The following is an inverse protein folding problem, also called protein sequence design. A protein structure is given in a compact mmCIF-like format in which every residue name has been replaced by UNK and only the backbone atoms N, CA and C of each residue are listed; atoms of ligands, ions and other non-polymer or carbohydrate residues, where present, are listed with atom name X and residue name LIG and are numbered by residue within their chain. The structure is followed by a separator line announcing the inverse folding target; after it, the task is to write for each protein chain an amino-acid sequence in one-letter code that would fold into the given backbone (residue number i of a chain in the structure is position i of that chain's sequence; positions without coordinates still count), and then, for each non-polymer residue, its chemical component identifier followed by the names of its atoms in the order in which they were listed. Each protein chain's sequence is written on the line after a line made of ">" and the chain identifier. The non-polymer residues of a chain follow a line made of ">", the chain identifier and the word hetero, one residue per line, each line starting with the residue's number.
data_IF_601882332214
#
_entry.id   IF_601882332214
#
_cell.length_a   1.000
_cell.length_b   1.000
_cell.length_c   1.000
_cell.angle_alpha   90.00
_cell.angle_beta   90.00
_cell.angle_gamma   90.00
#
_symmetry.space_group_name_H-M   'P 1'
#
loop_
_entity.id
_entity.type
_entity.pdbx_description
1 polymer ?
#
# COMPACT_ATOMS: atom_id res chain seq x y z
N UNK A 1 -12.46 -0.30 -13.55
CA UNK A 1 -11.57 -1.06 -13.25
C UNK A 1 -12.45 -0.59 -11.77
N UNK A 2 -12.68 -1.26 -10.48
CA UNK A 2 -13.18 -0.96 -9.03
C UNK A 2 -12.26 0.12 -8.54
N UNK A 3 -10.67 0.23 -8.69
CA UNK A 3 -9.96 1.02 -8.37
C UNK A 3 -10.33 2.75 -8.79
N UNK A 4 -11.00 2.68 -10.16
CA UNK A 4 -10.92 3.88 -10.68
C UNK A 4 -12.45 4.48 -10.61
N UNK A 5 -13.61 3.66 -10.07
CA UNK A 5 -14.84 3.82 -9.95
C UNK A 5 -14.53 4.42 -8.40
N UNK A 6 -13.83 3.91 -7.17
CA UNK A 6 -13.88 5.02 -5.89
C UNK A 6 -12.92 6.24 -5.96
N UNK A 7 -12.12 5.59 -6.81
CA UNK A 7 -11.80 7.73 -6.78
C UNK A 7 -12.33 8.68 -7.57
N UNK A 8 -12.84 7.77 -8.92
CA UNK A 8 -13.95 8.98 -9.51
C UNK A 8 -14.89 9.41 -8.45
N UNK A 9 -15.89 8.20 -7.31
CA UNK A 9 -16.63 8.77 -6.72
C UNK A 9 -16.22 9.83 -5.50
N UNK A 10 -14.58 9.47 -5.04
CA UNK A 10 -13.90 10.42 -4.19
C UNK A 10 -14.16 11.92 -4.67
N UNK A 11 -13.11 11.45 -5.85
CA UNK A 11 -13.32 13.42 -6.84
C UNK A 11 -14.84 13.86 -7.14
N UNK A 12 -15.43 13.26 -7.30
CA UNK A 12 -17.10 13.60 -7.41
C UNK A 12 -17.17 14.25 -6.13
N UNK A 13 -17.25 13.66 -5.68
CA UNK A 13 -17.51 14.25 -3.58
C UNK A 13 -16.82 15.85 -3.25
N UNK A 14 -15.75 15.63 -3.76
CA UNK A 14 -14.64 16.73 -3.72
C UNK A 14 -15.20 17.80 -4.61
N UNK A 15 -15.84 17.52 -5.90
CA UNK A 15 -15.91 18.55 -6.59
C UNK A 15 -17.21 19.05 -5.85
N UNK A 16 -18.27 18.43 -5.18
CA UNK A 16 -19.90 19.00 -5.36
C UNK A 16 -19.59 19.47 -3.60
N UNK A 17 -18.36 19.34 -3.07
CA UNK A 17 -18.18 19.77 -1.33
C UNK A 17 -17.34 21.26 -1.93
N UNK A 18 -16.77 21.34 -2.91
CA UNK A 18 -15.93 23.32 -2.96
C UNK A 18 -16.78 23.60 -3.85
N UNK A 19 -18.21 22.89 -4.61
CA UNK A 19 -18.96 23.94 -5.48
C UNK A 19 -19.55 24.49 -4.59
N UNK A 20 -20.47 23.61 -3.11
CA UNK A 20 -21.39 24.44 -2.62
C UNK A 20 -20.29 25.28 -1.79
N UNK A 21 -19.31 24.77 -1.18
CA UNK A 21 -18.54 25.65 -0.38
C UNK A 21 -18.17 27.35 -1.59
N UNK A 22 -18.04 27.60 -2.56
CA UNK A 22 -18.19 27.96 -3.52
C UNK A 22 -19.23 29.50 -3.55
N UNK A 23 -20.21 28.60 -3.39
CA UNK A 23 -21.77 29.09 -3.16
C UNK A 23 -22.01 29.92 -1.95
N UNK A 24 -21.97 29.44 -0.83
CA UNK A 24 -21.52 30.31 0.24
C UNK A 24 -21.58 31.74 0.65
N UNK A 25 -21.87 32.52 0.82
CA UNK A 25 -21.03 33.67 1.22
C UNK A 25 -19.79 34.24 1.96
N UNK A 26 -18.97 34.71 1.36
CA UNK A 26 -17.81 35.11 1.86
C UNK A 26 -17.60 35.16 3.39
N UNK A 27 -18.38 35.78 3.92
CA UNK A 27 -18.71 35.97 5.45
C UNK A 27 -18.66 34.82 6.36
N UNK A 28 -19.42 33.46 5.69
CA UNK A 28 -20.33 32.48 6.11
C UNK A 28 -19.42 31.27 6.06
N UNK A 29 -18.46 31.36 4.63
CA UNK A 29 -17.52 30.49 3.87
C UNK A 29 -16.74 30.02 5.24
N UNK A 30 -16.78 28.86 5.60
CA UNK A 30 -15.49 27.97 6.39
C UNK A 30 -14.20 27.98 5.87
N UNK A 31 -13.27 27.09 6.17
CA UNK A 31 -12.00 26.77 5.47
C UNK A 31 -12.74 25.80 4.27
N UNK A 32 -12.00 26.13 2.90
CA UNK A 32 -11.69 25.32 1.98
C UNK A 32 -12.08 24.16 1.94
N UNK A 33 -13.34 23.03 1.63
CA UNK A 33 -13.15 21.32 1.88
C UNK A 33 -11.74 20.67 1.48
N UNK A 34 -11.20 19.89 2.30
CA UNK A 34 -9.65 19.62 2.11
C UNK A 34 -9.79 18.44 1.04
N UNK A 35 -8.87 18.31 0.17
CA UNK A 35 -8.93 17.60 -0.99
C UNK A 35 -7.78 16.19 -0.15
N UNK A 36 -8.86 14.93 -0.03
CA UNK A 36 -8.13 14.07 0.53
C UNK A 36 -8.81 12.64 -0.27
N UNK A 37 -7.99 12.07 -0.86
CA UNK A 37 -8.29 10.87 -1.78
C UNK A 37 -7.15 9.51 -1.17
N UNK A 38 -8.29 8.40 -0.91
CA UNK A 38 -8.30 7.35 -0.32
C UNK A 38 -6.77 6.69 -1.60
N UNK A 39 -6.29 6.81 -2.61
CA UNK A 39 -5.71 6.09 -3.74
C UNK A 39 -4.85 7.33 -4.46
N UNK A 40 -3.56 7.22 -4.19
CA UNK A 40 -2.67 7.97 -5.02
C UNK A 40 -2.32 6.71 -6.00
N UNK A 41 -1.93 7.42 -7.17
CA UNK A 41 -0.73 7.30 -8.19
C UNK A 41 0.56 7.29 -8.23
N UNK A 42 0.88 8.18 -7.30
CA UNK A 42 2.28 8.57 -6.95
C UNK A 42 2.40 9.80 -5.68
N UNK A 43 3.53 9.78 -5.33
CA UNK A 43 4.05 11.51 -4.87
C UNK A 43 5.20 11.90 -5.23
N UNK A 44 4.84 13.59 -5.27
CA UNK A 44 5.96 14.63 -5.55
C UNK A 44 7.30 14.31 -4.97
N UNK A 45 7.36 14.42 -3.77
CA UNK A 45 8.53 14.08 -2.68
C UNK A 45 7.87 13.73 -1.29
N UNK A 46 8.67 13.60 -0.62
CA UNK A 46 8.63 13.09 1.06
C UNK A 46 7.73 14.15 1.30
N UNK A 47 7.92 15.28 1.62
CA UNK A 47 7.22 16.37 2.35
C UNK A 47 5.70 16.13 1.55
N UNK A 48 5.33 15.83 0.71
CA UNK A 48 3.80 16.09 0.01
C UNK A 48 3.38 14.99 0.77
N UNK A 49 3.92 13.45 0.46
CA UNK A 49 3.43 12.50 1.58
C UNK A 49 3.20 12.28 2.74
N UNK A 50 4.28 13.28 3.69
CA UNK A 50 3.84 13.56 4.96
C UNK A 50 2.42 13.92 5.23
N UNK A 51 2.34 15.65 4.47
CA UNK A 51 0.72 15.71 4.70
C UNK A 51 -0.47 15.38 4.61
N UNK A 52 0.21 14.67 3.47
CA UNK A 52 -0.67 13.71 2.96
C UNK A 52 -1.02 12.08 3.99
N UNK A 53 -0.11 12.05 4.30
CA UNK A 53 0.12 10.95 5.89
C UNK A 53 -0.78 11.65 7.43
N UNK A 54 -0.76 12.50 7.17
CA UNK A 54 -1.14 13.43 8.88
C UNK A 54 -2.37 13.42 8.54
N UNK A 55 -3.15 14.00 7.08
CA UNK A 55 -4.59 13.98 7.35
C UNK A 55 -5.20 12.83 7.16
N UNK A 56 -4.37 11.84 6.66
CA UNK A 56 -5.30 10.54 6.50
C UNK A 56 -5.46 9.95 7.78
N UNK A 57 -4.02 10.25 8.81
CA UNK A 57 -4.13 9.69 10.34
C UNK A 57 -5.62 10.71 10.94
N UNK A 58 -5.32 11.86 10.73
CA UNK A 58 -6.69 12.95 11.60
C UNK A 58 -8.25 12.46 10.75
N UNK A 59 -7.88 11.68 9.81
CA UNK A 59 -9.43 11.07 9.69
C UNK A 59 -9.57 9.63 10.12
N UNK A 60 -8.22 9.14 10.44
CA UNK A 60 -8.38 7.72 11.26
C UNK A 60 -8.34 6.84 9.64
N UNK A 61 -7.81 6.91 8.44
CA UNK A 61 -8.04 6.06 7.10
C UNK A 61 -6.55 5.91 6.55
N UNK A 62 -6.30 4.94 5.81
CA UNK A 62 -5.43 4.42 5.38
C UNK A 62 -4.62 5.22 3.99
N UNK A 63 -3.96 5.22 3.07
CA UNK A 63 -3.84 5.31 1.81
C UNK A 63 -3.26 4.25 1.05
N UNK A 64 -3.78 3.86 -0.05
CA UNK A 64 -3.26 2.81 -1.06
C UNK A 64 -2.43 3.94 -2.06
N UNK A 65 -1.25 3.45 -2.20
CA UNK A 65 -0.61 4.24 -3.57
C UNK A 65 -0.69 2.85 -4.82
N UNK A 66 -0.79 3.53 -5.81
CA UNK A 66 -1.23 2.77 -7.11
C UNK A 66 -0.15 2.97 -8.44
N UNK A 67 0.95 2.72 -8.05
CA UNK A 67 1.78 3.00 -9.75
C UNK A 67 1.55 2.03 -10.40
N UNK A 68 1.43 2.83 -11.76
CA UNK A 68 1.09 2.08 -12.94
C UNK A 68 2.79 1.36 -13.37
N UNK A 69 3.53 1.92 -12.95
CA UNK A 69 4.94 1.85 -12.63
C UNK A 69 5.73 2.44 -12.11
N UNK A 70 6.05 1.00 -11.24
CA UNK A 70 7.09 1.08 -9.56
C UNK A 70 8.13 1.99 -9.38
N UNK A 71 8.73 2.30 -10.68
CA UNK A 71 10.42 2.76 -10.92
C UNK A 71 9.55 4.51 -10.82
N UNK A 72 8.73 4.73 -11.11
CA UNK A 72 8.06 6.46 -10.60
C UNK A 72 7.81 6.62 -9.00
N UNK A 73 8.12 5.81 -8.38
CA UNK A 73 7.98 5.91 -6.99
C UNK A 73 9.82 6.11 -6.64
N UNK A 74 10.57 5.06 -7.45
CA UNK A 74 11.59 4.87 -6.79
C UNK A 74 12.28 6.50 -7.38
N UNK A 75 11.85 6.76 -8.46
CA UNK A 75 12.69 8.29 -9.01
C UNK A 75 12.16 9.38 -8.35
N UNK A 76 10.78 9.46 -7.16
CA UNK A 76 10.24 10.65 -6.43
C UNK A 76 11.40 10.28 -5.28
N UNK A 77 11.59 9.23 -4.49
CA UNK A 77 12.89 8.80 -3.36
C UNK A 77 14.00 9.23 -4.06
N UNK A 78 14.60 9.04 -4.88
CA UNK A 78 15.49 9.38 -5.39
C UNK A 78 15.81 10.58 -5.82
N UNK A 79 14.50 11.60 -6.06
CA UNK A 79 14.91 12.79 -6.23
C UNK A 79 15.40 13.46 -4.84
N UNK A 80 14.93 13.06 -3.84
CA UNK A 80 15.17 13.91 -2.50
C UNK A 80 16.80 13.53 -2.24
N UNK A 81 17.17 12.17 -2.27
CA UNK A 81 18.60 11.74 -2.15
C UNK A 81 19.66 12.38 -2.71
N UNK A 82 19.06 12.89 -4.25
CA UNK A 82 20.10 13.39 -5.17
C UNK A 82 20.21 15.48 -4.32
N UNK A 83 19.54 15.92 -3.44
CA UNK A 83 19.52 17.27 -2.74
C UNK A 83 19.96 17.09 -1.66
N UNK A 84 20.37 15.67 -1.23
CA UNK A 84 21.57 15.75 -0.47
C UNK A 84 20.71 15.26 1.08
N UNK A 85 19.24 14.82 1.16
CA UNK A 85 18.79 14.44 2.57
C UNK A 85 18.35 12.97 2.57
N UNK A 86 18.56 12.03 1.82
CA UNK A 86 18.47 10.74 2.30
C UNK A 86 17.28 9.97 2.66
N UNK A 87 16.36 11.17 2.76
CA UNK A 87 15.07 11.10 3.80
C UNK A 87 13.89 10.29 2.69
N UNK A 88 14.07 10.45 1.69
CA UNK A 88 12.80 9.54 0.67
C UNK A 88 13.31 8.07 0.82
N UNK A 89 14.24 7.51 0.90
CA UNK A 89 14.55 5.95 1.18
C UNK A 89 14.30 5.69 2.70
N UNK A 90 14.47 6.50 3.62
CA UNK A 90 14.33 5.95 5.06
C UNK A 90 12.75 6.35 5.41
N UNK A 91 11.89 7.23 4.74
CA UNK A 91 10.52 7.25 4.56
C UNK A 91 9.99 6.10 4.59
N UNK A 92 10.26 5.25 2.79
CA UNK A 92 10.05 3.77 2.32
C UNK A 92 10.01 3.36 3.56
N UNK A 93 10.76 3.09 4.46
CA UNK A 93 11.30 2.00 5.56
C UNK A 93 10.86 1.92 6.34
N UNK A 94 10.16 3.24 6.59
CA UNK A 94 9.08 4.05 7.91
C UNK A 94 7.79 3.23 7.10
N UNK A 95 7.59 3.41 6.57
CA UNK A 95 6.11 3.08 6.20
C UNK A 95 5.73 2.33 5.66
N UNK A 96 6.67 0.98 5.46
CA UNK A 96 6.31 -0.80 5.77
C UNK A 96 6.37 -0.85 7.51
N UNK A 97 6.70 0.03 8.61
CA UNK A 97 6.97 -0.63 9.91
C UNK A 97 5.33 0.23 10.34
N UNK A 98 4.73 1.14 9.58
CA UNK A 98 4.00 1.60 10.19
C UNK A 98 4.44 2.84 10.86
N UNK A 99 5.66 3.33 11.10
CA UNK A 99 6.01 4.39 12.06
C UNK A 99 5.21 6.07 11.78
N UNK A 100 5.31 6.42 12.73
CA UNK A 100 5.01 7.99 12.83
C UNK A 100 6.36 8.94 12.20
N UNK A 101 6.04 9.93 11.83
CA UNK A 101 7.27 11.09 11.25
C UNK A 101 6.47 12.25 11.95
N UNK A 102 7.50 13.39 12.30
CA UNK A 102 7.85 14.68 12.53
C UNK A 102 8.68 15.04 11.33
N UNK A 103 7.92 16.00 10.86
CA UNK A 103 9.06 16.63 9.83
C UNK A 103 9.13 18.39 10.31
N UNK A 104 10.34 19.09 10.45
CA UNK A 104 10.54 20.17 10.83
C UNK A 104 11.06 20.85 9.42
N UNK A 105 10.42 22.05 8.93
CA UNK A 105 11.23 22.94 7.85
C UNK A 105 10.93 24.54 7.91
N UNK A 106 12.32 25.27 7.50
CA UNK A 106 12.47 26.21 7.51
C UNK A 106 11.21 27.12 7.39
N UNK A 107 10.71 26.73 6.19
CA UNK A 107 9.99 27.48 5.15
C UNK A 107 7.88 27.24 5.58
N UNK A 108 7.67 25.96 5.90
CA UNK A 108 6.70 25.69 6.11
C UNK A 108 6.62 24.70 6.67
N UNK A 109 5.43 24.89 7.51
CA UNK A 109 4.69 23.69 8.30
C UNK A 109 4.53 22.14 8.04
N UNK A 110 5.89 21.59 8.76
CA UNK A 110 5.92 20.00 8.54
C UNK A 110 4.54 18.98 8.62
N UNK A 111 4.37 17.94 7.81
CA UNK A 111 3.75 17.15 8.25
C UNK A 111 4.07 16.21 9.37
N UNK A 112 3.19 15.72 10.68
CA UNK A 112 3.70 15.07 11.07
C UNK A 112 2.57 14.22 11.83
N UNK A 113 3.06 12.89 11.51
CA UNK A 113 2.17 12.26 12.53
C UNK A 113 2.26 11.00 12.94
N UNK A 114 1.83 9.99 13.94
CA UNK A 114 2.47 9.17 14.79
C UNK A 114 2.08 8.24 13.89
N UNK A 115 1.23 7.38 13.39
CA UNK A 115 1.41 6.37 12.85
C UNK A 115 0.86 5.95 10.99
N UNK A 116 1.63 5.21 10.23
CA UNK A 116 1.00 5.71 9.04
C UNK A 116 0.76 3.92 8.28
N UNK A 117 -0.31 4.33 7.74
CA UNK A 117 -1.04 3.19 7.25
C UNK A 117 -1.29 3.09 5.38
N UNK A 118 -0.27 2.62 5.10
CA UNK A 118 0.33 3.06 3.70
C UNK A 118 -0.03 1.79 2.70
N UNK A 119 -0.19 0.96 1.96
CA UNK A 119 -0.54 -0.43 1.27
C UNK A 119 0.21 0.54 -0.62
N UNK A 120 1.38 -0.26 -0.92
CA UNK A 120 1.74 0.40 -2.10
C UNK A 120 1.51 -0.92 -3.43
N UNK A 121 0.94 -0.34 -4.53
CA UNK A 121 0.55 -1.88 -5.44
C UNK A 121 1.36 -1.68 -6.75
N UNK A 122 2.16 -1.58 -7.28
CA UNK A 122 2.47 -1.02 -8.46
C UNK A 122 3.06 -2.45 -9.85
N UNK A 123 3.40 -2.35 -10.88
CA UNK A 123 3.81 -3.05 -12.38
C UNK A 123 6.04 -2.99 -11.78
N UNK A 124 6.23 -3.54 -12.70
CA UNK A 124 7.39 -3.32 -12.68
C UNK A 124 8.08 -4.34 -13.95
N UNK A 125 8.91 -3.81 -14.57
CA UNK A 125 9.81 -4.99 -15.97
C UNK A 125 10.47 -6.26 -15.23
N UNK A 126 10.76 -7.08 -15.24
CA UNK A 126 11.28 -7.53 -15.10
C UNK A 126 12.85 -7.25 -15.08
N UNK A 127 13.28 -6.47 -16.45
CA UNK A 127 14.69 -5.99 -16.56
C UNK A 127 15.00 -5.00 -15.86
N UNK A 128 14.00 -4.21 -15.28
CA UNK A 128 13.91 -3.23 -14.74
C UNK A 128 14.19 -3.58 -13.26
N UNK A 129 13.67 -4.15 -12.97
CA UNK A 129 13.75 -4.80 -11.48
C UNK A 129 15.37 -4.76 -11.04
N UNK A 130 15.92 -5.71 -12.25
CA UNK A 130 16.88 -6.47 -12.01
C UNK A 130 18.16 -5.24 -11.85
N UNK A 131 17.62 -4.27 -12.85
CA UNK A 131 18.55 -2.97 -12.55
C UNK A 131 18.54 -2.14 -11.33
N UNK A 132 17.09 -2.21 -10.61
CA UNK A 132 17.24 -1.43 -9.30
C UNK A 132 17.75 -2.83 -8.03
N UNK A 133 17.78 -3.73 -8.75
CA UNK A 133 17.95 -4.82 -7.45
C UNK A 133 19.69 -5.23 -7.57
N UNK A 134 20.27 -4.29 -8.57
CA UNK A 134 22.08 -4.25 -9.00
C UNK A 134 22.97 -5.00 -7.61
N UNK A 135 23.25 -6.02 -7.03
CA UNK A 135 23.85 -6.61 -6.10
C UNK A 135 23.60 -6.28 -5.07
N UNK A 136 23.04 -5.22 -4.22
CA UNK A 136 22.95 -4.66 -3.19
C UNK A 136 21.79 -3.51 -2.65
N UNK A 137 20.73 -4.64 -1.73
CA UNK A 137 19.95 -4.03 -1.19
C UNK A 137 20.49 -3.57 0.31
N UNK A 138 21.47 -2.38 0.31
CA UNK A 138 22.17 -2.25 1.85
C UNK A 138 21.17 -1.80 2.79
N UNK A 139 19.76 -1.09 2.01
CA UNK A 139 18.67 -0.53 3.28
C UNK A 139 17.84 -1.60 3.29
N UNK A 140 17.53 -2.59 2.76
CA UNK A 140 16.72 -3.24 2.62
C UNK A 140 14.89 -2.71 2.43
N UNK A 141 15.06 -1.91 1.20
CA UNK A 141 14.06 -1.32 0.89
C UNK A 141 13.18 -2.40 -0.02
N UNK A 142 13.98 -3.13 -1.15
CA UNK A 142 13.36 -3.85 -1.90
C UNK A 142 12.96 -5.17 -1.53
N UNK A 143 13.35 -5.43 -0.38
CA UNK A 143 13.11 -6.80 0.60
C UNK A 143 11.50 -6.55 1.41
N UNK A 144 11.07 -4.93 1.44
CA UNK A 144 10.17 -5.03 2.07
C UNK A 144 8.84 -5.04 1.18
N UNK A 145 8.89 -5.14 -0.31
CA UNK A 145 7.97 -5.79 -0.93
C UNK A 145 7.89 -6.73 -1.27
N UNK A 146 6.76 -7.97 -1.72
CA UNK A 146 6.54 -8.68 -2.08
C UNK A 146 6.25 -9.06 -3.34
N UNK A 147 7.29 -9.89 -4.33
CA UNK A 147 7.37 -9.85 -5.43
C UNK A 147 6.39 -11.35 -6.34
N UNK A 148 5.73 -10.81 -7.36
CA UNK A 148 4.43 -11.78 -7.67
C UNK A 148 5.06 -11.42 -9.26
N UNK A 149 5.29 -12.95 -9.83
CA UNK A 149 5.63 -12.71 -10.69
C UNK A 149 4.98 -13.87 -11.84
N UNK A 150 4.71 -13.23 -12.94
CA UNK A 150 3.44 -13.17 -13.42
C UNK A 150 3.82 -14.75 -14.56
N UNK A 151 3.11 -15.86 -14.25
CA UNK A 151 3.31 -17.56 -15.33
C UNK A 151 3.46 -16.94 -16.25
N UNK A 152 4.74 -17.76 -17.17
CA UNK A 152 5.53 -17.62 -18.21
C UNK A 152 4.46 -18.04 -18.91
N UNK A 153 4.06 -17.21 -20.54
CA UNK A 153 3.10 -18.06 -21.35
C UNK A 153 1.84 -17.80 -21.35
N UNK A 154 1.38 -17.16 -20.72
CA UNK A 154 0.29 -16.67 -20.53
C UNK A 154 0.42 -15.58 -21.88
N UNK A 155 -0.32 -15.66 -22.71
CA UNK A 155 -0.38 -14.54 -23.76
C UNK A 155 -1.87 -14.21 -23.99
N UNK A 156 -1.99 -12.97 -23.65
CA UNK A 156 -4.07 -12.52 -23.29
C UNK A 156 -3.86 -11.70 -24.71
N UNK A 157 -4.39 -12.26 -25.75
CA UNK A 157 -4.92 -12.16 -27.15
C UNK A 157 -5.29 -10.53 -26.80
N UNK A 158 -5.28 -9.32 -28.05
CA UNK A 158 -5.74 -8.47 -28.24
C UNK A 158 -7.11 -8.47 -28.24
N UNK A 159 -7.86 -7.91 -27.33
CA UNK A 159 -9.39 -7.90 -27.25
C UNK A 159 -10.00 -8.54 -28.41
N UNK A 160 -10.36 -9.30 -28.95
CA UNK A 160 -11.58 -9.93 -30.00
C UNK A 160 -12.84 -9.40 -28.56
N UNK A 161 -14.38 -8.86 -29.13
CA UNK A 161 -15.22 -8.32 -28.61
C UNK A 161 -15.45 -9.70 -27.62
N UNK A 162 -15.13 -9.42 -26.03
CA UNK A 162 -15.84 -10.53 -25.14
C UNK A 162 -17.10 -10.88 -25.20
N UNK A 163 -16.50 -12.83 -24.91
CA UNK A 163 -18.15 -13.24 -25.49
C UNK A 163 -18.86 -12.98 -24.37
N UNK A 164 -20.65 -13.66 -24.34
CA UNK A 164 -21.27 -13.14 -23.18
C UNK A 164 -20.93 -14.27 -21.97
N UNK A 165 -20.81 -15.34 -22.12
CA UNK A 165 -19.60 -16.03 -21.07
C UNK A 165 -18.44 -15.22 -20.03
N UNK A 166 -17.47 -14.82 -20.84
CA UNK A 166 -16.51 -13.42 -20.74
C UNK A 166 -17.33 -12.69 -20.09
N UNK A 167 -17.79 -12.18 -20.39
CA UNK A 167 -18.81 -10.74 -19.16
C UNK A 167 -19.27 -11.00 -18.62
N UNK A 168 -19.53 -12.64 -18.12
CA UNK A 168 -20.63 -12.72 -16.86
C UNK A 168 -19.73 -13.42 -16.33
N UNK A 169 -18.73 -13.98 -16.60
CA UNK A 169 -17.18 -14.01 -15.20
C UNK A 169 -17.10 -13.38 -15.01
N UNK A 170 -16.23 -12.13 -15.38
CA UNK A 170 -16.06 -10.52 -15.09
C UNK A 170 -17.28 -9.91 -14.03
N UNK A 171 -18.43 -9.96 -14.13
CA UNK A 171 -19.11 -9.67 -13.34
C UNK A 171 -19.57 -10.16 -12.21
N UNK A 172 -19.24 -11.69 -12.37
CA UNK A 172 -19.11 -12.36 -10.95
C UNK A 172 -18.01 -12.17 -10.48
N UNK A 173 -17.13 -11.82 -10.82
CA UNK A 173 -15.54 -11.47 -10.17
C UNK A 173 -15.71 -10.12 -9.45
N UNK A 174 -16.21 -8.97 -10.24
CA UNK A 174 -16.32 -7.47 -9.51
C UNK A 174 -17.27 -7.74 -8.70
N UNK A 175 -18.37 -8.79 -8.58
CA UNK A 175 -19.50 -8.59 -7.35
C UNK A 175 -18.53 -9.77 -6.03
N UNK A 176 -18.29 -10.58 -6.19
CA UNK A 176 -17.35 -11.16 -5.42
C UNK A 176 -15.71 -10.24 -4.77
N UNK A 177 -15.03 -9.38 -5.70
CA UNK A 177 -14.56 -8.31 -5.08
C UNK A 177 -14.71 -6.90 -4.43
N UNK A 178 -16.06 -6.51 -4.88
CA UNK A 178 -17.04 -6.06 -4.17
C UNK A 178 -17.41 -6.26 -2.94
N UNK A 179 -17.95 -7.23 -2.43
CA UNK A 179 -18.22 -8.22 -1.31
C UNK A 179 -17.40 -8.27 -0.48
N UNK A 180 -16.01 -8.86 -1.06
CA UNK A 180 -14.64 -8.46 -0.28
C UNK A 180 -14.71 -7.34 0.47
N UNK A 181 -14.14 -6.21 -0.37
CA UNK A 181 -14.16 -4.46 -0.24
C UNK A 181 -15.18 -4.01 0.88
N UNK A 182 -16.43 -4.25 0.58
CA UNK A 182 -17.60 -4.05 1.61
C UNK A 182 -17.07 -4.80 2.69
N UNK A 183 -16.62 -5.91 2.87
CA UNK A 183 -16.47 -6.90 4.47
C UNK A 183 -15.10 -6.24 5.06
N UNK A 184 -14.27 -5.90 4.39
CA UNK A 184 -12.73 -5.07 4.54
C UNK A 184 -13.58 -3.56 5.25
N UNK A 185 -13.93 -2.95 5.30
CA UNK A 185 -14.59 -1.50 5.04
C UNK A 185 -15.28 -1.49 6.13
N UNK A 186 -15.87 -2.61 6.77
CA UNK A 186 -17.18 -2.72 7.45
C UNK A 186 -16.08 -3.11 8.96
N UNK A 187 -14.97 -3.67 9.06
CA UNK A 187 -13.86 -4.17 10.03
C UNK A 187 -13.74 -2.91 10.69
N UNK A 188 -14.15 -3.21 11.98
CA UNK A 188 -13.54 -1.91 12.75
C UNK A 188 -11.97 -2.74 13.32
N UNK A 189 -11.30 -1.09 13.54
CA UNK A 189 -9.66 -1.39 13.78
C UNK A 189 -9.62 -2.18 15.04
N UNK A 190 -8.76 -3.12 15.22
CA UNK A 190 -8.58 -4.19 16.24
C UNK A 190 -7.62 -4.37 16.13
N UNK A 191 -6.82 -5.07 17.53
CA UNK A 191 -5.65 -6.11 17.31
C UNK A 191 -5.84 -7.64 17.14
N UNK A 192 -5.23 -8.10 16.26
CA UNK A 192 -5.37 -9.74 15.66
C UNK A 192 -4.15 -10.18 16.74
N UNK A 193 -4.32 -10.93 17.01
CA UNK A 193 -3.13 -11.94 18.10
C UNK A 193 -3.07 -13.17 17.42
N UNK A 194 -1.89 -14.09 17.28
CA UNK A 194 -1.91 -15.29 17.43
C UNK A 194 -1.89 -15.73 18.51
N UNK A 195 -2.80 -16.92 18.62
CA UNK A 195 -3.28 -17.97 19.64
C UNK A 195 -1.97 -18.93 20.31
N UNK A 196 -1.79 -19.50 21.11
CA UNK A 196 -0.59 -19.97 21.78
C UNK A 196 0.36 -21.12 20.60
N UNK A 197 -0.97 -21.63 19.90
CA UNK A 197 -0.92 -22.84 18.88
C UNK A 197 -0.07 -22.22 17.66
N UNK A 198 -1.00 -21.45 16.94
CA UNK A 198 -0.23 -20.41 16.14
C UNK A 198 0.41 -19.61 16.30
N UNK A 199 1.13 -18.99 17.32
CA UNK A 199 2.52 -18.57 17.97
C UNK A 199 3.68 -19.46 17.83
N UNK A 200 3.68 -20.55 18.63
CA UNK A 200 5.11 -21.86 18.29
C UNK A 200 4.69 -22.36 16.80
N UNK A 201 3.86 -22.40 16.22
CA UNK A 201 3.97 -22.60 14.73
C UNK A 201 4.59 -21.18 13.83
N UNK A 202 4.18 -20.32 14.13
CA UNK A 202 5.01 -19.21 13.49
C UNK A 202 6.51 -19.35 13.96
N UNK A 203 6.92 -19.47 15.16
CA UNK A 203 8.76 -19.14 15.45
C UNK A 203 8.93 -20.56 15.30
N UNK A 204 8.66 -21.63 15.49
CA UNK A 204 9.15 -22.67 14.46
C UNK A 204 9.91 -22.06 13.00
N UNK A 205 8.68 -21.90 12.62
CA UNK A 205 8.84 -21.58 10.52
C UNK A 205 9.85 -20.27 10.73
N UNK A 206 9.69 -19.66 11.96
CA UNK A 206 10.37 -18.36 11.90
C UNK A 206 12.05 -18.50 11.93
N UNK A 207 12.30 -19.31 12.99
CA UNK A 207 13.58 -19.80 13.17
C UNK A 207 14.12 -20.53 12.01
N UNK A 208 13.39 -21.46 11.40
CA UNK A 208 14.04 -22.24 10.12
C UNK A 208 14.75 -21.33 9.19
N UNK A 209 13.05 -20.38 9.00
CA UNK A 209 13.45 -19.55 7.51
C UNK A 209 14.60 -18.48 7.89
N UNK A 210 14.91 -17.66 9.30
CA UNK A 210 15.60 -17.06 9.18
C UNK A 210 17.34 -17.87 8.94
N UNK A 211 17.37 -19.09 9.85
CA UNK A 211 18.74 -20.12 9.35
C UNK A 211 19.25 -20.29 7.69
N UNK A 212 17.90 -20.33 6.90
CA UNK A 212 17.82 -20.45 5.42
C UNK A 212 18.59 -19.23 5.13
N UNK A 213 17.75 -17.81 5.43
CA UNK A 213 18.70 -16.75 4.91
C UNK A 213 19.92 -16.42 5.33
N UNK A 214 20.02 -16.84 6.70
CA UNK A 214 21.89 -16.55 6.84
C UNK A 214 22.76 -17.92 5.92
N UNK A 215 22.19 -18.96 5.47
CA UNK A 215 22.76 -19.88 5.45
C UNK A 215 23.41 -19.82 3.10
N UNK A 216 22.25 -18.61 2.97
CA UNK A 216 21.93 -18.36 1.69
C UNK A 216 23.43 -17.22 1.59
N UNK A 217 23.37 -16.56 2.11
CA UNK A 217 24.43 -15.54 2.25
C UNK A 217 24.52 -14.18 1.14
N UNK A 218 23.16 -14.57 0.67
CA UNK A 218 23.16 -13.34 -0.72
C UNK A 218 22.62 -12.04 -0.02
N UNK A 219 23.40 -11.19 -0.80
CA UNK A 219 23.18 -9.73 -0.10
C UNK A 219 21.31 -8.91 -0.77
N UNK A 220 20.71 -9.97 -1.59
CA UNK A 220 19.37 -9.78 -1.83
C UNK A 220 18.65 -10.49 -1.00
N UNK A 221 18.77 -11.83 -1.58
CA UNK A 221 17.81 -12.44 -0.76
C UNK A 221 17.97 -12.68 0.54
N UNK A 222 19.03 -12.70 1.10
CA UNK A 222 18.95 -12.90 2.77
C UNK A 222 18.09 -11.99 3.47
N UNK A 223 17.91 -10.59 2.76
CA UNK A 223 16.77 -9.47 3.79
C UNK A 223 16.09 -9.31 3.18
N UNK A 224 15.36 -10.34 1.85
CA UNK A 224 14.14 -10.54 2.01
C UNK A 224 13.16 -11.47 2.87
N UNK A 225 14.22 -12.80 2.59
CA UNK A 225 14.07 -13.81 3.83
C UNK A 225 13.60 -13.22 4.94
N UNK A 226 14.54 -12.22 5.83
CA UNK A 226 14.24 -11.67 7.17
C UNK A 226 13.49 -10.76 7.12
N UNK A 227 12.61 -10.33 5.97
CA UNK A 227 11.07 -9.42 6.06
C UNK A 227 9.85 -9.98 5.73
N UNK A 228 9.85 -11.13 5.22
CA UNK A 228 8.94 -12.14 5.21
C UNK A 228 8.53 -12.37 5.89
N UNK A 229 8.71 -12.32 7.32
CA UNK A 229 8.15 -12.82 8.52
C UNK A 229 6.58 -11.92 8.67
N UNK A 230 7.14 -10.69 8.49
CA UNK A 230 6.50 -9.47 9.02
C UNK A 230 5.07 -9.45 7.90
N UNK A 231 5.91 -10.15 6.02
CA UNK A 231 4.85 -10.35 5.20
C UNK A 231 3.76 -11.30 5.65
N UNK A 232 4.42 -12.41 6.09
CA UNK A 232 3.41 -13.77 6.53
C UNK A 232 2.51 -13.19 7.32
N UNK A 233 2.61 -12.63 8.31
CA UNK A 233 1.68 -12.14 9.71
C UNK A 233 1.05 -11.63 8.83
N UNK A 234 0.95 -10.50 7.88
CA UNK A 234 0.12 -9.14 7.09
C UNK A 234 -1.18 -10.42 6.30
N UNK A 235 -0.51 -11.34 5.69
CA UNK A 235 -1.07 -12.43 4.86
C UNK A 235 -2.06 -13.15 5.54
N UNK A 236 -1.74 -13.90 6.45
CA UNK A 236 -2.16 -14.24 7.83
C UNK A 236 -3.26 -13.35 8.29
N UNK A 237 -3.31 -12.35 8.37
CA UNK A 237 -4.39 -11.27 8.83
C UNK A 237 -5.71 -11.51 7.89
N UNK A 238 -5.08 -10.96 6.44
CA UNK A 238 -5.89 -11.01 5.46
C UNK A 238 -6.90 -12.42 5.35
N UNK A 239 -5.74 -13.47 5.11
CA UNK A 239 -6.42 -14.86 5.12
C UNK A 239 -7.54 -15.25 6.56
N UNK A 240 -7.22 -14.41 7.65
CA UNK A 240 -8.17 -14.70 8.38
C UNK A 240 -9.55 -14.11 8.47
N UNK A 241 -10.06 -12.79 7.70
CA UNK A 241 -11.37 -12.40 7.03
C UNK A 241 -11.59 -13.05 5.55
N UNK A 242 -10.77 -13.87 5.02
CA UNK A 242 -11.18 -14.01 3.93
C UNK A 242 -11.51 -15.71 3.57
N UNK A 243 -11.42 -16.59 4.99
CA UNK A 243 -11.39 -18.12 4.90
C UNK A 243 -12.54 -18.19 5.59
N UNK A 244 -13.35 -19.27 5.42
CA UNK A 244 -14.52 -20.11 6.02
C UNK A 244 -14.46 -19.75 7.23
N UNK A 245 -13.25 -20.07 8.23
CA UNK A 245 -12.92 -20.20 9.37
C UNK A 245 -13.52 -18.65 10.20
N UNK A 246 -13.24 -17.73 9.37
CA UNK A 246 -14.19 -16.34 10.30
C UNK A 246 -15.68 -16.21 10.09
N UNK A 247 -16.17 -17.27 9.68
CA UNK A 247 -17.75 -17.28 9.36
C UNK A 247 -18.13 -17.93 10.73
N UNK A 248 -17.13 -18.74 11.85
CA UNK A 248 -17.39 -19.22 12.83
C UNK A 248 -17.36 -19.04 13.72
N UNK A 249 -16.57 -17.66 13.95
CA UNK A 249 -16.11 -16.77 14.97
C UNK A 249 -16.63 -15.78 15.14
N UNK A 250 -17.56 -15.69 13.95
CA UNK A 250 -18.56 -14.21 14.78
C UNK A 250 -19.92 -14.40 14.16
N UNK A 251 -20.42 -15.66 14.46
CA UNK A 251 -21.37 -16.64 14.94
C UNK A 251 -21.68 -16.38 16.35
#
# INVERSE_FOLDING_TARGET
>A
CIRDSILAAEKQAYRDAVSYWRKQPPKERGDKPARMFSQLNDWNNSASLDLELERHEIAGAGILLCADELISIDNSVGADTKRGSGRGESQVLSLFDGDGNSSTRATRDGGSYDESHVSIVGGIQPSVLKDLIKGDDRTGKWARFLWVQYPPGIIIPPDDDPTELQLRRLAEARDTLKQYADLFHSLKPGTVTLDREGRLMFNRWFIDHQQRGVAIGDNVITPMLKKSSAQALRLGGCLLYTSDAADDRYR
#
